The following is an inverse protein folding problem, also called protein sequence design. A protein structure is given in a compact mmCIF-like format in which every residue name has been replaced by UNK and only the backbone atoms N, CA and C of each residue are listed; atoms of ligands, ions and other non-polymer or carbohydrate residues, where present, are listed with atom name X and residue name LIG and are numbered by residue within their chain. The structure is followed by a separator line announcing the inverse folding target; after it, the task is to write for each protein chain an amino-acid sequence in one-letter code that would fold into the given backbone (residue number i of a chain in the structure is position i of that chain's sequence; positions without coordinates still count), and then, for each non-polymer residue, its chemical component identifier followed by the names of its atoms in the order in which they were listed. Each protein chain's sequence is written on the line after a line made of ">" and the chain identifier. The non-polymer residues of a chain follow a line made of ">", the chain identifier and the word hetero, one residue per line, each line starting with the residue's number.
data_IF_048772550921
#
_entry.id   IF_048772550921
#
_cell.length_a   1.000
_cell.length_b   1.000
_cell.length_c   1.000
_cell.angle_alpha   90.00
_cell.angle_beta   90.00
_cell.angle_gamma   90.00
#
_symmetry.space_group_name_H-M   'P 1'
#
loop_
_entity.id
_entity.type
_entity.pdbx_description
1 polymer ?
#
# COMPACT_ATOMS: atom_id res chain seq x y z
N UNK A 1 3.91 -57.64 -109.57
CA UNK A 1 3.60 -58.37 -111.63
C UNK A 1 4.40 -57.39 -111.78
N UNK A 2 5.87 -57.55 -112.40
CA UNK A 2 6.35 -56.85 -112.80
C UNK A 2 6.25 -56.97 -114.15
N UNK A 3 6.43 -55.61 -114.88
CA UNK A 3 6.31 -55.25 -116.27
C UNK A 3 7.82 -54.67 -116.80
N UNK A 4 8.53 -55.02 -117.28
CA UNK A 4 9.78 -54.22 -117.94
C UNK A 4 9.73 -53.38 -118.70
N UNK A 5 9.77 -52.04 -118.85
CA UNK A 5 10.20 -51.16 -120.20
C UNK A 5 11.29 -50.77 -120.05
N UNK A 6 12.11 -51.50 -120.30
CA UNK A 6 13.17 -50.79 -121.56
C UNK A 6 13.15 -49.95 -122.38
N UNK A 7 13.97 -48.74 -122.00
CA UNK A 7 14.06 -47.92 -123.13
C UNK A 7 13.88 -46.33 -123.06
N UNK A 8 13.61 -45.63 -121.96
CA UNK A 8 13.19 -44.33 -121.95
C UNK A 8 14.36 -43.20 -121.96
N UNK A 9 14.90 -42.77 -121.96
CA UNK A 9 16.10 -41.65 -122.47
C UNK A 9 16.30 -41.08 -120.37
N UNK A 10 17.14 -40.93 -119.54
CA UNK A 10 17.62 -41.08 -118.25
C UNK A 10 17.10 -39.87 -117.59
N UNK A 11 16.62 -38.77 -118.47
CA UNK A 11 16.14 -37.40 -117.92
C UNK A 11 14.76 -37.44 -118.12
N UNK A 12 13.90 -38.57 -118.91
CA UNK A 12 12.26 -38.67 -119.14
C UNK A 12 12.09 -39.56 -118.10
N UNK A 13 12.82 -40.83 -117.53
CA UNK A 13 12.64 -41.97 -116.63
C UNK A 13 12.11 -41.49 -114.90
N UNK A 14 13.20 -40.55 -114.93
CA UNK A 14 13.16 -39.35 -113.44
C UNK A 14 12.12 -38.71 -113.50
N UNK A 15 11.84 -37.97 -114.70
CA UNK A 15 10.60 -36.80 -114.33
C UNK A 15 9.18 -38.09 -114.19
N UNK A 16 9.38 -39.24 -114.99
CA UNK A 16 8.20 -39.98 -115.26
C UNK A 16 7.98 -40.58 -113.55
N UNK A 17 9.03 -41.72 -113.02
CA UNK A 17 9.31 -41.87 -111.87
C UNK A 17 8.61 -40.84 -110.99
N UNK A 18 9.39 -39.70 -110.89
CA UNK A 18 8.84 -38.25 -109.64
C UNK A 18 7.45 -37.67 -109.93
N UNK A 19 6.93 -37.93 -111.17
CA UNK A 19 5.93 -37.83 -110.88
C UNK A 19 4.70 -39.16 -111.16
N UNK A 20 4.85 -40.14 -111.21
CA UNK A 20 4.01 -41.17 -110.37
C UNK A 20 4.52 -41.33 -108.98
N UNK A 21 5.67 -40.99 -108.54
CA UNK A 21 6.07 -41.24 -106.93
C UNK A 21 4.97 -39.94 -106.05
N UNK A 22 4.54 -38.90 -107.07
CA UNK A 22 4.41 -38.01 -106.58
C UNK A 22 2.56 -38.62 -106.13
N UNK A 23 1.88 -38.56 -104.60
CA UNK A 23 0.64 -38.87 -104.35
C UNK A 23 -0.12 -37.78 -105.10
N UNK A 24 -0.79 -37.98 -106.33
CA UNK A 24 -1.51 -36.48 -106.59
C UNK A 24 -2.96 -36.84 -106.12
N UNK A 25 -3.24 -37.91 -105.64
CA UNK A 25 -4.83 -37.92 -105.40
C UNK A 25 -4.74 -38.32 -103.84
N UNK A 26 -4.39 -37.32 -103.34
CA UNK A 26 -4.38 -36.88 -101.62
C UNK A 26 -5.32 -36.34 -101.35
N UNK A 27 -6.67 -35.90 -100.33
CA UNK A 27 -7.47 -35.20 -100.65
C UNK A 27 -7.22 -33.73 -100.41
N UNK A 28 -5.96 -33.85 -99.17
CA UNK A 28 -5.47 -32.69 -98.56
C UNK A 28 -4.87 -31.63 -100.02
N UNK A 29 -4.40 -32.61 -100.91
CA UNK A 29 -2.91 -32.41 -102.25
C UNK A 29 -4.94 -31.45 -103.03
N UNK A 30 -5.83 -32.28 -103.37
CA UNK A 30 -6.79 -31.82 -104.09
C UNK A 30 -7.79 -30.66 -104.03
N UNK A 31 -7.95 -30.55 -102.41
CA UNK A 31 -8.35 -29.58 -101.36
C UNK A 31 -7.59 -28.22 -101.84
N UNK A 32 -6.19 -28.20 -101.90
CA UNK A 32 -5.25 -27.65 -101.95
C UNK A 32 -4.98 -26.96 -103.27
N UNK A 33 -5.37 -27.65 -104.43
CA UNK A 33 -5.39 -27.69 -105.40
C UNK A 33 -6.79 -26.88 -106.11
N UNK A 34 -7.90 -27.23 -105.62
CA UNK A 34 -8.90 -26.62 -106.22
C UNK A 34 -9.37 -25.17 -105.13
N UNK A 35 -8.59 -25.03 -104.15
CA UNK A 35 -8.48 -23.75 -103.90
C UNK A 35 -7.50 -22.52 -104.35
N UNK A 36 -6.43 -23.49 -105.08
CA UNK A 36 -5.35 -22.20 -105.90
C UNK A 36 -6.19 -22.40 -107.13
N UNK A 37 -6.95 -23.40 -108.09
CA UNK A 37 -7.73 -22.91 -109.01
C UNK A 37 -8.97 -22.33 -108.81
N UNK A 38 -9.26 -22.00 -107.67
CA UNK A 38 -10.00 -20.40 -107.70
C UNK A 38 -10.00 -19.56 -107.81
N UNK A 39 -8.40 -18.81 -107.82
CA UNK A 39 -7.69 -17.34 -107.74
C UNK A 39 -6.58 -17.76 -108.68
N UNK A 40 -6.17 -18.87 -109.30
CA UNK A 40 -4.83 -19.51 -110.31
C UNK A 40 -5.81 -19.32 -111.73
N UNK A 41 -6.11 -18.66 -112.81
CA UNK A 41 -6.94 -18.58 -113.68
C UNK A 41 -6.19 -18.74 -115.00
N UNK A 42 -4.64 -18.12 -114.99
CA UNK A 42 -3.85 -18.13 -115.95
C UNK A 42 -2.40 -19.04 -115.63
N UNK A 43 -1.83 -19.85 -116.68
CA UNK A 43 -0.68 -20.48 -116.46
C UNK A 43 0.61 -19.65 -116.83
N UNK A 44 0.64 -18.55 -116.46
CA UNK A 44 1.88 -17.82 -117.36
C UNK A 44 2.91 -17.57 -116.70
N UNK A 45 4.36 -18.03 -117.18
CA UNK A 45 5.44 -17.56 -117.06
C UNK A 45 5.81 -16.88 -115.53
N UNK A 46 5.17 -15.68 -115.89
CA UNK A 46 5.54 -14.60 -114.76
C UNK A 46 4.35 -14.81 -113.64
N UNK A 47 3.02 -15.27 -114.21
CA UNK A 47 2.25 -16.14 -113.07
C UNK A 47 2.91 -17.11 -111.95
N UNK A 48 3.59 -17.95 -112.22
CA UNK A 48 4.40 -19.07 -111.78
C UNK A 48 5.36 -18.72 -110.79
N UNK A 49 5.99 -17.21 -111.69
CA UNK A 49 6.95 -17.09 -110.67
C UNK A 49 6.43 -15.82 -109.94
N UNK A 50 4.99 -15.06 -109.61
CA UNK A 50 4.46 -14.66 -108.65
C UNK A 50 3.56 -15.56 -107.84
N UNK A 51 3.37 -16.73 -107.87
CA UNK A 51 2.21 -17.39 -107.69
C UNK A 51 2.43 -17.92 -105.92
N UNK A 52 3.45 -18.01 -105.39
CA UNK A 52 4.56 -17.80 -103.76
C UNK A 52 4.02 -16.71 -103.33
N UNK A 53 4.16 -15.55 -103.88
CA UNK A 53 3.86 -14.20 -103.42
C UNK A 53 2.32 -14.09 -102.95
N UNK A 54 1.50 -14.46 -104.26
CA UNK A 54 -0.01 -14.51 -104.46
C UNK A 54 -0.85 -15.44 -103.37
N UNK A 55 0.35 -16.50 -103.26
CA UNK A 55 -0.35 -17.07 -102.00
C UNK A 55 -0.46 -16.23 -100.81
N UNK A 56 0.92 -15.88 -100.34
CA UNK A 56 1.31 -15.34 -99.20
C UNK A 56 0.42 -14.44 -99.00
N UNK A 57 0.03 -13.36 -99.58
CA UNK A 57 -0.64 -12.35 -99.57
C UNK A 57 -2.27 -12.41 -99.26
N UNK A 58 -2.38 -13.54 -99.87
CA UNK A 58 -4.09 -13.77 -99.90
C UNK A 58 -3.91 -14.69 -98.45
N UNK A 59 -3.06 -15.69 -97.72
CA UNK A 59 -2.81 -15.73 -96.25
C UNK A 59 -2.63 -15.07 -95.55
N UNK A 60 -2.11 -13.70 -95.72
CA UNK A 60 -2.11 -12.61 -94.76
C UNK A 60 -3.66 -11.57 -94.85
N UNK A 61 -4.19 -11.92 -96.11
CA UNK A 61 -5.69 -11.41 -95.95
C UNK A 61 -6.49 -12.49 -95.32
N UNK A 62 -6.35 -13.80 -95.48
CA UNK A 62 -7.19 -14.35 -94.28
C UNK A 62 -7.22 -14.59 -93.13
N UNK A 63 -5.63 -14.53 -92.74
CA UNK A 63 -5.33 -14.39 -91.14
C UNK A 63 -6.06 -13.27 -91.24
N UNK A 64 -5.79 -11.83 -91.72
CA UNK A 64 -6.53 -10.31 -90.98
C UNK A 64 -7.94 -10.45 -91.32
N UNK A 65 -8.37 -11.42 -91.77
CA UNK A 65 -9.99 -11.51 -91.54
C UNK A 65 -10.87 -12.00 -90.26
N UNK A 66 -9.57 -13.47 -89.99
CA UNK A 66 -9.68 -14.04 -89.17
C UNK A 66 -9.47 -13.38 -87.46
N UNK A 67 -8.36 -12.78 -87.60
CA UNK A 67 -8.33 -11.73 -86.48
C UNK A 67 -9.61 -10.98 -86.09
N UNK A 68 -10.05 -10.08 -87.12
CA UNK A 68 -10.96 -9.23 -87.19
C UNK A 68 -12.04 -9.77 -86.86
N UNK A 69 -12.42 -11.29 -87.34
CA UNK A 69 -13.80 -11.88 -87.11
C UNK A 69 -13.96 -12.41 -85.55
N UNK A 70 -12.68 -12.66 -85.09
CA UNK A 70 -11.78 -13.74 -83.91
C UNK A 70 -12.03 -11.88 -82.68
N UNK A 71 -11.69 -10.95 -82.78
CA UNK A 71 -11.89 -9.69 -82.01
C UNK A 71 -13.14 -9.79 -80.97
N UNK A 72 -13.96 -9.93 -81.92
CA UNK A 72 -15.24 -9.58 -80.82
C UNK A 72 -15.72 -11.08 -80.03
N UNK A 73 -14.69 -11.52 -80.24
CA UNK A 73 -14.89 -13.39 -79.07
C UNK A 73 -13.51 -12.78 -78.30
N UNK A 74 -12.87 -12.46 -78.33
CA UNK A 74 -11.57 -11.82 -77.83
C UNK A 74 -12.10 -11.06 -76.45
N UNK A 75 -13.07 -9.42 -76.98
CA UNK A 75 -13.54 -8.56 -76.03
C UNK A 75 -14.76 -9.02 -75.19
N UNK A 76 -15.29 -10.30 -75.58
CA UNK A 76 -16.36 -10.81 -74.92
C UNK A 76 -15.84 -11.84 -73.99
N UNK A 77 -14.98 -12.52 -73.70
CA UNK A 77 -13.54 -13.33 -73.20
C UNK A 77 -13.19 -11.84 -72.50
N UNK A 78 -12.44 -11.36 -72.48
CA UNK A 78 -12.24 -10.25 -71.66
C UNK A 78 -13.19 -9.58 -70.63
N UNK A 79 -14.56 -9.84 -71.01
CA UNK A 79 -15.10 -9.13 -70.52
C UNK A 79 -15.91 -9.94 -69.37
N UNK A 80 -15.79 -11.19 -69.56
CA UNK A 80 -16.05 -12.66 -68.92
C UNK A 80 -14.81 -12.82 -67.91
N UNK A 81 -13.55 -12.35 -68.45
CA UNK A 81 -12.63 -12.28 -67.17
C UNK A 81 -12.67 -11.47 -66.23
N UNK A 82 -12.95 -10.35 -66.57
CA UNK A 82 -13.27 -8.87 -65.89
C UNK A 82 -14.40 -9.30 -64.99
N UNK A 83 -15.20 -9.85 -65.27
CA UNK A 83 -17.04 -10.30 -64.20
C UNK A 83 -16.26 -11.13 -63.54
N UNK A 84 -15.53 -12.44 -63.66
CA UNK A 84 -14.81 -13.60 -62.74
C UNK A 84 -13.90 -12.41 -62.01
N UNK A 85 -13.10 -12.19 -62.04
CA UNK A 85 -12.31 -11.36 -61.18
C UNK A 85 -13.14 -10.20 -60.55
N UNK A 86 -14.03 -9.75 -61.15
CA UNK A 86 -14.68 -8.86 -60.27
C UNK A 86 -15.44 -9.93 -59.00
N UNK A 87 -16.01 -10.89 -59.79
CA UNK A 87 -16.81 -11.73 -59.05
C UNK A 87 -15.43 -11.91 -57.58
N UNK A 88 -14.21 -12.43 -58.02
CA UNK A 88 -13.24 -12.85 -56.87
C UNK A 88 -12.80 -11.88 -56.09
N UNK A 89 -13.51 -10.36 -56.29
CA UNK A 89 -12.65 -9.61 -55.86
C UNK A 89 -13.59 -9.05 -54.66
N UNK A 90 -15.07 -9.24 -54.67
CA UNK A 90 -16.21 -9.72 -54.25
C UNK A 90 -16.27 -10.79 -53.18
N UNK A 91 -15.94 -11.76 -53.98
CA UNK A 91 -15.92 -13.27 -52.74
C UNK A 91 -14.73 -12.69 -52.20
N UNK A 92 -13.52 -12.30 -52.13
CA UNK A 92 -12.37 -11.93 -51.49
C UNK A 92 -12.98 -11.35 -50.07
N UNK A 93 -14.19 -9.89 -50.24
CA UNK A 93 -14.87 -9.57 -49.49
C UNK A 93 -15.53 -9.68 -48.32
N UNK A 94 -16.22 -10.82 -49.00
CA UNK A 94 -17.34 -11.44 -48.18
C UNK A 94 -16.31 -13.13 -47.85
N UNK A 95 -15.52 -13.47 -47.96
CA UNK A 95 -15.38 -14.50 -47.43
C UNK A 95 -14.05 -14.24 -46.25
N UNK A 96 -13.63 -13.09 -46.45
CA UNK A 96 -13.59 -11.73 -45.12
C UNK A 96 -14.30 -12.07 -44.29
N UNK A 97 -15.67 -11.89 -44.49
CA UNK A 97 -16.55 -12.11 -42.78
C UNK A 97 -16.14 -13.25 -42.69
N UNK A 98 -16.26 -14.41 -42.94
CA UNK A 98 -16.28 -16.33 -42.19
C UNK A 98 -15.12 -16.37 -42.16
N UNK A 99 -13.63 -15.93 -42.65
CA UNK A 99 -12.46 -16.36 -42.62
C UNK A 99 -11.93 -15.45 -41.51
N UNK A 100 -12.40 -14.25 -41.42
CA UNK A 100 -12.12 -13.38 -40.58
C UNK A 100 -12.91 -13.36 -39.05
N UNK A 101 -13.89 -14.28 -39.43
CA UNK A 101 -15.00 -14.57 -37.93
C UNK A 101 -14.25 -15.59 -37.18
N UNK A 102 -13.11 -16.60 -38.06
CA UNK A 102 -12.60 -17.61 -37.28
C UNK A 102 -11.10 -17.32 -36.93
N UNK A 103 -10.49 -16.38 -38.35
CA UNK A 103 -8.79 -15.70 -37.12
C UNK A 103 -9.63 -14.63 -36.36
N UNK A 104 -10.73 -14.13 -36.32
CA UNK A 104 -10.82 -12.49 -35.49
C UNK A 104 -10.81 -13.15 -33.94
N UNK A 105 -12.08 -14.34 -33.85
CA UNK A 105 -12.20 -15.58 -33.38
C UNK A 105 -11.01 -16.03 -32.16
N UNK A 106 -10.09 -16.65 -33.23
CA UNK A 106 -8.61 -17.15 -32.74
C UNK A 106 -8.02 -15.89 -32.27
N UNK A 107 -8.29 -14.94 -33.23
CA UNK A 107 -6.85 -13.49 -32.98
C UNK A 107 -7.55 -12.98 -31.07
N UNK A 108 -8.67 -12.83 -31.30
CA UNK A 108 -9.71 -11.78 -30.46
C UNK A 108 -9.20 -12.73 -29.27
N UNK A 109 -9.46 -14.34 -29.45
CA UNK A 109 -8.90 -15.07 -27.99
C UNK A 109 -7.28 -14.90 -27.46
N UNK A 110 -7.01 -15.42 -28.51
CA UNK A 110 -5.17 -14.85 -28.28
C UNK A 110 -5.07 -13.59 -27.82
N UNK A 111 -5.09 -12.35 -28.52
CA UNK A 111 -4.96 -10.77 -27.47
C UNK A 111 -5.74 -10.98 -26.59
N UNK A 112 -7.13 -11.36 -26.33
CA UNK A 112 -7.63 -11.68 -24.67
C UNK A 112 -6.95 -12.88 -24.15
N UNK A 113 -6.00 -13.70 -24.05
CA UNK A 113 -5.43 -14.38 -23.94
C UNK A 113 -4.14 -13.80 -23.43
N UNK A 114 -3.65 -13.16 -24.09
CA UNK A 114 -2.29 -12.57 -24.03
C UNK A 114 -2.57 -11.14 -22.88
N UNK A 115 -3.50 -10.61 -23.18
CA UNK A 115 -4.22 -9.37 -22.26
C UNK A 115 -4.52 -9.48 -20.98
N UNK A 116 -5.05 -11.09 -21.17
CA UNK A 116 -5.22 -11.63 -19.51
C UNK A 116 -3.96 -12.33 -18.96
N UNK A 117 -3.15 -12.50 -19.54
CA UNK A 117 -1.74 -13.09 -18.97
C UNK A 117 -0.91 -11.95 -18.59
N UNK A 118 -1.03 -11.09 -19.52
CA UNK A 118 0.04 -9.80 -18.94
C UNK A 118 -0.95 -9.00 -17.94
N UNK A 119 -2.17 -8.84 -17.32
CA UNK A 119 -2.96 -8.59 -16.70
C UNK A 119 -2.89 -9.39 -15.56
N UNK A 120 -3.11 -10.78 -15.32
CA UNK A 120 -2.64 -11.89 -14.52
C UNK A 120 -1.39 -11.58 -14.01
N UNK A 121 -0.51 -11.35 -14.36
CA UNK A 121 1.05 -11.23 -14.13
C UNK A 121 0.99 -9.83 -13.32
N UNK A 122 0.94 -8.52 -13.90
CA UNK A 122 0.91 -7.56 -13.38
C UNK A 122 0.10 -7.71 -11.90
N UNK A 123 -1.11 -8.24 -12.18
CA UNK A 123 -2.40 -8.57 -11.12
C UNK A 123 -1.56 -9.13 -9.68
N UNK A 124 -0.90 -10.65 -10.22
CA UNK A 124 0.62 -11.20 -9.70
C UNK A 124 1.09 -10.47 -8.50
N UNK A 125 1.80 -9.75 -9.67
CA UNK A 125 2.61 -8.19 -9.10
C UNK A 125 2.58 -7.84 -8.26
N UNK A 126 1.35 -7.39 -8.11
CA UNK A 126 0.51 -6.06 -7.15
C UNK A 126 0.01 -7.27 -6.04
N UNK A 127 -0.63 -7.76 -6.20
CA UNK A 127 -1.15 -9.20 -4.90
C UNK A 127 0.13 -9.61 -4.38
N UNK A 128 1.32 -10.07 -4.30
CA UNK A 128 2.13 -10.03 -3.90
C UNK A 128 3.03 -9.32 -3.50
N UNK A 129 3.16 -7.72 -4.06
CA UNK A 129 3.69 -6.34 -3.61
C UNK A 129 1.84 -5.99 -2.19
N UNK A 130 1.39 -6.50 -2.21
CA UNK A 130 0.46 -5.98 -1.71
C UNK A 130 0.49 -6.82 -0.17
N UNK A 131 0.41 -8.22 -0.37
CA UNK A 131 0.98 -8.99 1.02
C UNK A 131 2.11 -9.17 1.16
N UNK A 132 2.77 -8.47 0.90
CA UNK A 132 4.23 -7.96 1.42
C UNK A 132 4.28 -7.01 2.50
N UNK A 133 3.34 -5.65 1.63
CA UNK A 133 3.38 -4.48 2.45
C UNK A 133 2.25 -5.13 3.61
N UNK A 134 1.28 -6.02 3.35
CA UNK A 134 0.84 -6.15 4.48
C UNK A 134 1.09 -6.70 5.79
N UNK A 135 1.95 -7.99 5.36
CA UNK A 135 2.83 -7.99 6.66
C UNK A 135 4.22 -7.67 7.16
N UNK A 136 4.56 -6.38 5.97
CA UNK A 136 5.11 -5.55 6.80
C UNK A 136 4.89 -4.72 8.04
N UNK A 137 3.12 -4.11 7.55
CA UNK A 137 2.77 -3.54 8.38
C UNK A 137 1.72 -4.31 9.71
N UNK A 138 1.91 -5.34 9.54
CA UNK A 138 1.29 -5.97 10.98
C UNK A 138 2.49 -6.74 11.54
N UNK A 139 3.79 -6.39 11.05
CA UNK A 139 5.15 -6.94 11.66
C UNK A 139 5.45 -5.48 12.49
N UNK A 140 5.12 -4.10 11.83
CA UNK A 140 5.63 -2.86 12.31
C UNK A 140 4.79 -2.24 13.22
N UNK A 141 2.99 -2.65 13.10
CA UNK A 141 2.44 -2.12 14.08
C UNK A 141 2.96 -3.38 15.33
N UNK A 142 2.66 -4.45 15.28
CA UNK A 142 3.55 -5.60 16.40
C UNK A 142 4.36 -4.84 17.03
N UNK A 143 5.34 -4.36 16.41
CA UNK A 143 6.96 -3.43 16.57
C UNK A 143 6.35 -2.48 17.81
N UNK A 144 5.56 -1.97 17.08
CA UNK A 144 4.82 0.07 17.61
C UNK A 144 4.43 -0.45 18.97
N UNK A 145 3.01 -1.34 19.38
CA UNK A 145 2.58 -2.25 20.40
C UNK A 145 3.51 -2.41 21.14
N UNK A 146 4.14 -3.13 21.24
CA UNK A 146 5.58 -3.67 22.14
C UNK A 146 6.17 -2.40 22.92
N UNK A 147 6.84 -1.18 21.49
CA UNK A 147 7.65 -0.43 21.95
C UNK A 147 6.52 0.99 23.15
N UNK A 148 5.42 0.78 22.62
CA UNK A 148 4.24 1.74 23.28
C UNK A 148 3.88 0.90 24.97
N UNK A 149 3.57 -0.15 24.57
CA UNK A 149 3.92 -1.51 26.41
C UNK A 149 4.85 -0.90 27.28
N UNK A 150 6.11 -0.74 26.30
CA UNK A 150 7.39 -0.54 27.01
C UNK A 150 7.49 0.81 27.31
N UNK A 151 7.30 1.53 26.65
CA UNK A 151 7.34 3.17 27.45
C UNK A 151 6.52 3.46 28.36
N UNK A 152 5.25 3.04 28.25
CA UNK A 152 4.06 2.83 29.51
C UNK A 152 4.87 2.17 30.71
N UNK A 153 5.31 1.30 30.57
CA UNK A 153 5.64 0.27 31.86
C UNK A 153 7.20 0.73 32.24
N UNK A 154 7.88 1.42 31.58
CA UNK A 154 9.27 1.85 32.01
C UNK A 154 9.72 3.19 31.69
N UNK A 155 9.05 3.81 30.91
CA UNK A 155 9.24 5.44 31.15
C UNK A 155 8.38 6.31 31.37
N UNK A 156 8.37 7.36 32.66
CA UNK A 156 7.49 8.66 33.05
C UNK A 156 6.64 9.77 31.87
N UNK A 157 5.93 9.66 31.36
CA UNK A 157 5.58 11.04 30.89
C UNK A 157 5.96 12.60 31.20
N UNK A 158 5.92 13.51 30.40
CA UNK A 158 6.32 14.61 30.44
C UNK A 158 5.20 15.12 31.52
N UNK A 159 4.29 14.83 31.13
CA UNK A 159 3.27 15.28 32.07
C UNK A 159 3.24 14.91 33.65
N UNK A 160 3.57 13.50 34.05
CA UNK A 160 3.90 13.22 35.00
C UNK A 160 5.26 13.36 35.74
N UNK A 161 6.17 13.88 34.91
CA UNK A 161 7.63 14.48 35.67
C UNK A 161 7.33 15.71 35.75
N UNK A 162 6.30 16.57 35.38
CA UNK A 162 5.84 17.55 35.83
C UNK A 162 4.85 17.76 36.81
N UNK A 163 4.10 16.95 36.95
CA UNK A 163 3.38 16.76 38.31
C UNK A 163 3.84 16.43 39.52
N UNK A 164 5.26 15.40 38.92
CA UNK A 164 5.83 15.32 40.42
C UNK A 164 7.07 16.99 40.55
N UNK A 165 6.83 17.45 39.69
CA UNK A 165 7.33 18.95 39.83
C UNK A 165 7.14 19.72 40.25
N UNK A 166 5.88 20.75 39.90
CA UNK A 166 4.60 21.27 39.75
C UNK A 166 4.32 21.74 41.49
N UNK A 167 4.43 22.68 41.58
CA UNK A 167 4.08 22.76 43.22
C UNK A 167 2.70 22.73 44.12
N UNK A 168 1.67 22.32 43.85
CA UNK A 168 0.57 22.31 43.57
C UNK A 168 0.22 20.74 43.79
N UNK A 169 0.05 19.83 44.84
CA UNK A 169 -0.46 18.63 45.37
C UNK A 169 -2.21 18.36 44.80
N UNK A 170 -1.91 17.68 43.99
CA UNK A 170 -3.46 17.38 42.70
C UNK A 170 -3.37 15.35 42.87
N UNK A 171 -4.55 15.38 42.39
CA UNK A 171 -4.57 13.86 42.20
C UNK A 171 -3.78 13.27 41.11
N UNK A 172 -3.47 14.18 39.98
CA UNK A 172 -2.38 13.79 38.74
C UNK A 172 -1.14 13.64 39.79
N UNK A 173 -0.34 14.32 40.88
CA UNK A 173 0.37 13.70 41.47
C UNK A 173 0.57 12.63 41.79
N UNK A 174 -0.70 12.40 42.43
CA UNK A 174 -0.63 10.85 43.13
C UNK A 174 -0.78 9.22 42.00
N UNK A 175 -1.28 9.99 41.17
CA UNK A 175 -1.50 9.16 40.38
C UNK A 175 -0.08 8.51 39.31
N UNK A 176 1.16 9.83 39.06
CA UNK A 176 2.26 9.62 38.44
C UNK A 176 3.23 9.28 39.98
N UNK A 177 2.90 9.42 41.24
CA UNK A 177 3.75 8.80 42.45
C UNK A 177 3.53 6.88 41.81
N UNK A 178 1.94 6.98 42.32
CA UNK A 178 1.47 5.37 41.88
C UNK A 178 2.19 4.81 40.76
N UNK A 179 2.40 5.17 39.37
CA UNK A 179 3.39 5.18 38.15
C UNK A 179 4.45 5.08 38.79
N UNK A 180 5.24 5.50 39.14
CA UNK A 180 6.62 5.70 39.82
C UNK A 180 6.78 4.47 40.62
N UNK A 181 6.31 3.79 41.50
CA UNK A 181 6.24 2.47 41.85
C UNK A 181 6.11 1.68 41.41
N UNK A 182 4.93 1.43 40.32
CA UNK A 182 4.67 0.21 39.43
C UNK A 182 6.25 0.27 38.23
N UNK A 183 6.40 1.48 37.97
CA UNK A 183 8.12 1.12 37.26
C UNK A 183 9.19 0.65 38.28
N UNK A 184 9.54 1.00 39.53
CA UNK A 184 10.13 0.67 40.08
C UNK A 184 9.84 -0.86 40.51
N UNK A 185 8.94 -1.36 40.52
CA UNK A 185 8.72 -2.71 40.43
C UNK A 185 8.66 -3.73 39.42
N UNK A 186 8.89 -2.99 38.07
CA UNK A 186 9.12 -3.62 37.08
C UNK A 186 10.53 -3.86 36.57
N UNK A 187 10.75 -2.93 37.21
CA UNK A 187 12.49 -2.64 37.17
C UNK A 187 13.11 -4.20 37.65
N UNK A 188 12.46 -4.56 39.10
CA UNK A 188 12.73 -5.78 39.32
C UNK A 188 12.82 -7.30 38.65
N UNK A 189 11.93 -7.16 37.89
CA UNK A 189 11.46 -8.33 36.72
C UNK A 189 12.72 -7.66 35.85
N UNK A 190 13.40 -6.84 34.99
CA UNK A 190 13.83 -6.73 34.55
C UNK A 190 15.28 -6.72 35.00
N UNK A 191 15.42 -6.79 36.01
CA UNK A 191 17.05 -7.54 36.92
C UNK A 191 17.19 -8.35 37.07
N UNK A 192 16.10 -9.54 36.55
CA UNK A 192 15.96 -10.99 36.76
C UNK A 192 16.89 -11.71 35.06
N UNK A 193 16.57 -10.25 34.06
CA UNK A 193 16.60 -10.73 32.65
C UNK A 193 18.16 -10.50 32.45
N UNK A 194 18.26 -10.19 30.96
CA UNK A 194 20.09 -10.23 30.87
C UNK A 194 19.93 -8.62 30.69
N UNK A 195 18.74 -8.29 30.53
CA UNK A 195 19.19 -6.15 30.79
C UNK A 195 19.21 -5.88 32.10
N UNK A 196 20.33 -6.05 33.08
CA UNK A 196 20.52 -5.96 34.20
C UNK A 196 21.05 -4.65 34.28
N UNK A 197 21.78 -4.04 33.77
CA UNK A 197 22.31 -2.49 33.81
C UNK A 197 21.26 -1.45 33.53
N UNK A 198 20.24 -1.95 32.56
CA UNK A 198 19.33 -0.77 32.17
C UNK A 198 18.24 -0.59 33.25
N UNK A 199 18.29 -1.76 33.78
CA UNK A 199 16.91 -2.23 34.64
C UNK A 199 17.64 -1.45 36.48
N UNK A 200 18.86 -1.32 36.34
CA UNK A 200 19.59 -0.31 37.34
C UNK A 200 19.48 1.10 37.00
N UNK A 201 19.81 1.55 35.86
CA UNK A 201 19.69 2.89 35.65
C UNK A 201 18.49 3.08 35.67
N UNK A 202 17.46 2.61 35.07
CA UNK A 202 16.23 3.31 35.74
C UNK A 202 15.75 2.97 36.64
N UNK A 203 15.62 1.65 37.66
CA UNK A 203 15.54 1.44 39.44
C UNK A 203 15.79 3.20 39.84
N UNK A 204 17.30 3.07 40.00
CA UNK A 204 17.84 4.56 40.36
C UNK A 204 17.25 5.80 39.97
N UNK A 205 16.89 6.08 38.80
CA UNK A 205 16.06 7.26 38.23
C UNK A 205 14.81 7.46 38.94
N UNK A 206 13.82 6.22 38.64
CA UNK A 206 12.57 5.86 39.43
C UNK A 206 13.02 6.58 40.97
N UNK A 207 14.10 5.98 41.53
CA UNK A 207 14.72 6.62 42.93
C UNK A 207 14.15 7.48 43.34
N UNK A 208 15.23 8.05 42.51
CA UNK A 208 15.37 9.67 42.71
C UNK A 208 13.83 10.54 42.57
N UNK A 209 12.91 9.83 41.25
CA UNK A 209 11.99 11.34 41.36
C UNK A 209 10.82 10.24 42.68
N UNK A 210 11.13 9.24 43.10
CA UNK A 210 10.68 8.68 44.57
C UNK A 210 10.98 9.67 45.59
N UNK A 211 11.73 9.93 45.70
CA UNK A 211 12.67 10.64 47.27
C UNK A 211 11.89 11.86 47.16
N UNK A 212 12.09 12.18 45.58
CA UNK A 212 11.72 13.92 45.39
C UNK A 212 10.37 14.01 45.83
N UNK A 213 9.13 13.22 45.38
CA UNK A 213 7.89 13.10 45.36
C UNK A 213 7.91 12.96 47.24
N UNK A 214 7.89 11.93 47.72
CA UNK A 214 7.68 12.20 49.15
C UNK A 214 8.58 12.67 50.03
N UNK A 215 9.50 13.32 49.66
CA UNK A 215 10.02 14.87 50.64
C UNK A 215 9.33 15.65 50.17
N UNK A 216 8.34 16.21 49.13
CA UNK A 216 7.72 16.97 48.92
C UNK A 216 6.29 16.81 49.45
N UNK A 217 5.73 15.51 49.44
CA UNK A 217 4.89 14.75 50.16
C UNK A 217 4.84 15.23 51.80
N UNK A 218 6.31 15.37 52.32
CA UNK A 218 6.34 15.55 53.52
C UNK A 218 5.93 16.81 53.40
N UNK A 219 6.43 17.76 53.34
CA UNK A 219 6.62 19.26 53.56
C UNK A 219 5.52 19.87 53.68
N UNK A 220 4.47 19.49 52.39
CA UNK A 220 3.21 20.05 52.57
C UNK A 220 2.29 19.10 53.63
N UNK A 221 2.87 17.91 53.85
CA UNK A 221 1.67 17.53 54.88
C UNK A 221 1.90 18.31 56.20
N UNK A 222 3.38 18.71 56.52
CA UNK A 222 3.99 19.39 57.75
C UNK A 222 2.86 20.76 57.64
N UNK A 223 3.26 21.48 56.16
CA UNK A 223 2.74 23.00 56.28
C UNK A 223 1.09 22.48 56.35
N UNK A 224 0.38 21.99 56.00
CA UNK A 224 -1.03 21.54 56.10
C UNK A 224 -1.22 21.36 57.65
N UNK A 225 -0.93 20.61 58.75
CA UNK A 225 -0.80 20.23 59.70
C UNK A 225 -0.60 21.12 60.39
N UNK A 226 0.11 22.11 60.29
CA UNK A 226 0.59 23.38 60.86
C UNK A 226 -0.90 24.45 60.91
N UNK A 227 -1.19 24.70 59.76
CA UNK A 227 -2.80 25.52 59.13
C UNK A 227 -3.84 24.95 60.22
N UNK A 228 -3.79 23.41 60.16
CA UNK A 228 -5.06 22.93 61.00
C UNK A 228 -4.66 23.36 62.52
N UNK A 229 -3.53 23.57 62.99
CA UNK A 229 -3.02 23.86 64.52
C UNK A 229 -3.22 25.09 64.62
N UNK A 230 -3.44 26.66 64.29
CA UNK A 230 -3.88 27.33 64.38
C UNK A 230 -4.82 28.03 64.15
N UNK A 231 -5.82 26.85 63.98
CA UNK A 231 -6.85 26.76 63.63
C UNK A 231 -8.44 26.38 65.21
N UNK A 232 -9.03 27.01 65.95
CA UNK A 232 -9.94 26.61 66.46
C UNK A 232 -10.59 25.33 66.48
N UNK A 233 -11.15 25.00 65.38
CA UNK A 233 -12.40 24.08 64.84
C UNK A 233 -11.57 23.79 63.08
N UNK A 234 -10.43 22.62 63.32
CA UNK A 234 -10.08 22.11 62.00
C UNK A 234 -10.50 21.25 61.21
N UNK A 235 -11.18 21.51 60.07
CA UNK A 235 -11.63 20.21 59.30
C UNK A 235 -10.52 19.79 58.17
N UNK A 236 -10.24 18.26 58.68
CA UNK A 236 -9.40 17.26 57.83
C UNK A 236 -9.78 17.41 56.34
N UNK A 237 -9.10 18.05 55.27
CA UNK A 237 -9.60 17.73 54.43
C UNK A 237 -8.91 16.58 53.60
N UNK A 238 -9.91 15.82 52.78
CA UNK A 238 -9.82 14.66 51.94
C UNK A 238 -8.66 14.31 51.47
N UNK A 239 -7.62 15.60 51.09
CA UNK A 239 -6.43 15.63 49.89
C UNK A 239 -5.57 15.02 50.85
N UNK A 240 -5.69 15.61 52.79
CA UNK A 240 -4.68 15.77 53.61
C UNK A 240 -4.31 14.18 54.05
N UNK A 241 -5.75 13.31 54.37
CA UNK A 241 -6.15 12.19 54.62
C UNK A 241 -5.72 10.87 53.77
N UNK A 242 -5.60 11.01 52.13
CA UNK A 242 -5.20 11.02 50.88
C UNK A 242 -3.71 10.93 51.27
N UNK A 243 -2.78 11.57 51.07
CA UNK A 243 -1.58 11.94 51.03
C UNK A 243 -0.89 11.32 52.26
N UNK A 244 -1.37 11.17 53.55
CA UNK A 244 -0.99 10.56 54.76
C UNK A 244 -1.02 8.73 54.84
N UNK A 245 -1.98 8.36 53.86
CA UNK A 245 -2.33 7.16 53.32
C UNK A 245 -1.01 6.97 52.61
N UNK A 246 -0.34 7.67 51.65
CA UNK A 246 0.66 6.84 51.03
C UNK A 246 1.72 7.18 51.81
N UNK A 247 1.88 8.39 52.76
CA UNK A 247 3.14 8.16 53.41
C UNK A 247 3.14 6.78 54.31
N UNK A 248 2.21 7.03 54.67
CA UNK A 248 1.99 5.31 55.77
C UNK A 248 2.48 4.17 55.01
N UNK A 249 2.62 3.90 53.57
CA UNK A 249 3.38 2.74 52.89
C UNK A 249 5.06 3.18 53.39
N UNK A 250 5.33 4.14 53.31
CA UNK A 250 6.79 4.08 54.14
C UNK A 250 6.54 4.52 55.28
N UNK A 251 6.48 3.73 56.52
CA UNK A 251 7.10 3.57 58.10
C UNK A 251 7.71 4.18 58.25
N UNK A 252 9.07 5.25 57.86
CA UNK A 252 10.07 5.63 58.18
C UNK A 252 9.71 6.77 58.15
N UNK A 253 9.03 7.61 56.71
CA UNK A 253 8.86 9.20 56.49
C UNK A 253 7.48 9.39 57.20
N UNK A 254 6.60 8.09 57.37
CA UNK A 254 5.38 8.60 58.22
C UNK A 254 5.61 9.10 59.70
N UNK A 255 6.43 8.31 60.29
CA UNK A 255 7.00 8.63 61.91
C UNK A 255 7.51 9.81 61.80
N UNK A 256 8.89 10.42 60.90
CA UNK A 256 9.11 11.26 60.84
C UNK A 256 8.06 12.48 60.97
N UNK A 257 7.01 12.84 59.89
CA UNK A 257 5.71 13.65 59.60
C UNK A 257 5.11 13.51 61.16
N UNK A 258 5.04 12.14 61.74
CA UNK A 258 4.13 12.46 62.44
C UNK A 258 4.75 13.00 64.00
N UNK A 259 5.78 12.63 64.12
CA UNK A 259 7.26 13.21 65.37
C UNK A 259 6.96 15.29 64.96
N UNK A 260 6.91 15.20 63.88
CA UNK A 260 7.22 16.55 63.46
C UNK A 260 6.08 17.24 63.70
N UNK A 261 4.94 16.64 63.18
CA UNK A 261 3.47 17.43 63.67
C UNK A 261 3.16 17.83 64.82
N UNK A 262 3.55 16.44 65.60
CA UNK A 262 3.51 16.35 67.09
C UNK A 262 4.65 17.16 67.69
N UNK A 263 5.67 17.54 67.52
CA UNK A 263 6.41 18.66 67.65
C UNK A 263 5.71 20.19 67.83
N UNK A 264 5.30 20.05 66.48
CA UNK A 264 4.88 21.55 65.78
C UNK A 264 3.59 21.86 66.83
N UNK A 265 2.56 20.68 66.99
CA UNK A 265 1.43 21.03 68.03
C UNK A 265 2.08 21.34 69.37
N UNK A 266 2.82 20.61 69.69
CA UNK A 266 3.72 21.21 71.38
C UNK A 266 4.01 22.35 71.38
N UNK A 267 5.02 22.76 70.38
CA UNK A 267 5.30 24.16 70.23
C UNK A 267 4.28 25.55 70.88
N UNK A 268 3.14 24.86 69.63
CA UNK A 268 2.11 25.58 69.41
C UNK A 268 1.55 26.08 70.90
N UNK A 269 0.83 24.91 71.31
CA UNK A 269 0.67 24.83 72.73
C UNK A 269 1.21 25.29 73.76
N UNK A 270 2.26 25.28 73.82
CA UNK A 270 3.68 25.83 74.82
C UNK A 270 3.33 27.24 74.66
N UNK A 271 3.28 28.01 73.70
CA UNK A 271 3.61 29.25 73.38
C UNK A 271 2.33 29.89 73.44
N UNK A 272 0.93 29.07 73.56
CA UNK A 272 -0.22 29.58 73.57
C UNK A 272 -0.24 29.91 75.46
N UNK A 273 -0.01 28.49 76.00
CA UNK A 273 0.02 28.50 77.38
C UNK A 273 0.74 29.59 77.72
N UNK A 274 2.04 29.56 77.78
CA UNK A 274 3.08 31.00 77.71
C UNK A 274 2.14 32.14 77.70
N UNK A 275 1.45 32.96 76.42
CA UNK A 275 1.02 33.62 76.38
C UNK A 275 -0.35 33.79 77.72
N UNK A 276 -0.92 33.10 77.88
CA UNK A 276 -1.83 32.56 78.60
C UNK A 276 -1.35 32.85 80.08
N UNK A 277 -0.06 32.71 80.68
CA UNK A 277 0.19 33.04 81.53
C UNK A 277 0.75 34.10 81.85
N UNK A 278 1.21 34.44 80.67
CA UNK A 278 1.97 36.60 80.85
C UNK A 278 1.01 37.22 80.24
N UNK A 279 0.66 37.38 79.30
CA UNK A 279 -0.40 38.14 78.40
C UNK A 279 -2.23 37.93 78.85
N UNK A 280 -2.10 36.77 79.31
CA UNK A 280 -3.87 36.93 79.13
C UNK A 280 -4.49 36.04 77.63
N UNK A 281 -5.76 36.27 77.60
CA UNK A 281 -6.57 36.18 76.39
C UNK A 281 -6.60 37.36 75.09
N UNK A 282 -6.52 37.44 74.27
CA UNK A 282 -7.14 38.84 73.42
C UNK A 282 -7.56 39.93 73.83
N UNK A 283 -7.13 41.25 73.54
CA UNK A 283 -6.78 42.11 74.27
C UNK A 283 -6.73 42.60 75.78
N UNK A 284 -6.51 41.37 76.58
CA UNK A 284 -5.86 41.47 77.89
C UNK A 284 -7.13 40.58 78.43
N UNK A 285 -7.90 39.86 77.95
CA UNK A 285 -8.74 39.41 78.89
C UNK A 285 -9.44 37.77 78.51
N UNK A 286 -9.22 36.85 79.01
CA UNK A 286 -9.40 36.92 80.85
C UNK A 286 -7.64 37.26 80.82
N UNK A 287 -7.80 37.69 82.00
CA UNK A 287 -6.41 38.17 82.48
C UNK A 287 -5.09 37.10 82.87
N UNK A 288 -3.82 37.90 82.52
CA UNK A 288 -2.75 36.58 82.79
C UNK A 288 -2.86 35.88 83.95
N UNK A 289 -2.85 34.62 83.90
CA UNK A 289 -2.87 33.69 85.83
C UNK A 289 -1.27 34.23 85.98
N UNK A 290 -0.26 34.33 85.63
CA UNK A 290 0.30 35.21 86.42
C UNK A 290 0.33 36.57 88.03
N UNK A 291 -0.93 37.02 87.15
CA UNK A 291 -1.63 38.19 88.25
C UNK A 291 -1.71 37.38 89.87
N UNK A 292 -2.29 35.76 89.33
CA UNK A 292 -2.60 34.80 90.60
C UNK A 292 -1.43 34.21 91.37
N UNK A 293 -0.54 34.62 90.96
CA UNK A 293 1.03 33.65 91.58
C UNK A 293 1.11 34.25 93.34
N UNK A 294 0.41 35.51 93.51
CA UNK A 294 0.49 35.27 95.35
C UNK A 294 -0.53 34.61 95.86
N UNK A 295 -1.40 33.45 95.46
CA UNK A 295 -2.53 32.56 95.83
C UNK A 295 -2.06 30.93 95.54
N UNK A 296 -1.11 30.12 95.64
CA UNK A 296 -0.30 29.09 94.90
C UNK A 296 -1.34 28.48 94.87
N UNK A 297 -2.85 27.85 95.19
CA UNK A 297 -3.90 26.98 95.21
C UNK A 297 -4.72 27.58 93.66
N UNK A 298 -4.65 29.23 93.97
CA UNK A 298 -5.68 29.40 92.84
C UNK A 298 -4.63 29.42 91.36
N UNK A 299 -3.52 29.53 91.52
CA UNK A 299 -2.17 29.40 90.46
C UNK A 299 -2.52 28.44 90.04
N UNK A 300 -2.25 27.12 90.78
CA UNK A 300 -2.27 26.07 90.18
C UNK A 300 -3.38 25.69 89.18
N UNK A 301 -4.37 25.89 90.01
CA UNK A 301 -6.00 25.97 89.59
C UNK A 301 -6.19 26.17 88.45
N UNK A 302 -5.94 28.03 88.32
CA UNK A 302 -5.92 27.98 86.79
C UNK A 302 -4.87 27.36 85.64
N UNK A 303 -3.96 27.29 85.43
CA UNK A 303 -3.21 26.57 85.05
C UNK A 303 -3.43 25.15 84.79
N UNK A 304 -4.22 24.25 85.62
CA UNK A 304 -4.73 22.79 85.46
C UNK A 304 -6.11 22.67 84.47
N UNK A 305 -6.88 24.02 84.70
CA UNK A 305 -7.92 24.93 84.41
C UNK A 305 -8.04 24.93 82.80
N UNK A 306 -6.55 25.85 82.22
CA UNK A 306 -6.30 26.14 81.55
C UNK A 306 -5.90 24.51 80.27
N UNK A 307 -5.22 23.92 80.73
CA UNK A 307 -4.91 22.66 80.21
C UNK A 307 -5.72 21.80 79.92
N UNK A 308 -6.49 21.88 81.11
CA UNK A 308 -7.32 20.93 80.97
C UNK A 308 -8.64 21.38 79.94
N UNK A 309 -8.85 22.86 79.52
CA UNK A 309 -9.84 23.64 78.36
C UNK A 309 -9.05 23.56 76.76
N UNK A 310 -8.02 23.49 76.62
CA UNK A 310 -6.79 23.16 75.52
C UNK A 310 -6.55 22.01 75.23
N UNK A 311 -6.21 21.21 76.29
CA UNK A 311 -5.49 19.84 76.00
C UNK A 311 -6.73 18.62 75.91
N UNK A 312 -7.84 18.93 75.81
CA UNK A 312 -9.15 18.13 75.59
C UNK A 312 -9.03 18.87 74.06
N UNK A 313 -9.58 19.65 73.46
CA UNK A 313 -9.02 20.04 72.27
C UNK A 313 -7.83 19.32 71.20
N UNK A 314 -6.77 19.20 71.74
CA UNK A 314 -5.56 18.37 70.85
C UNK A 314 -6.27 17.14 70.89
N UNK A 315 -6.56 16.50 71.97
CA UNK A 315 -7.20 14.81 71.89
C UNK A 315 -8.36 14.56 70.67
N UNK A 316 -9.14 15.27 70.50
CA UNK A 316 -10.00 15.40 69.49
C UNK A 316 -10.16 15.69 67.79
N UNK A 317 -8.57 15.82 67.26
CA UNK A 317 -7.77 15.90 66.70
C UNK A 317 -7.56 14.69 65.41
N UNK A 318 -7.02 13.98 66.34
CA UNK A 318 -6.20 12.82 65.87
C UNK A 318 -7.08 11.38 65.58
#
# INVERSE_FOLDING_TARGET
>A
MGTTVAGLAPGLSRKLKKVLESRIDTPDLLSSLNTLSSFYDENTPQARRNLRSTIEKRSLSINHEFLDASHAAQLALDSVENEVDALAECCDSSDIELHLLLLRSTGNAYMIAKALNSCSASTGDIISTTERLKQELETTTQRQEIVTCFLRDYQLSPEEINALRDEDLNENFFKALSHVQEIHANCKVLLRTHHQRAGLELMDMMAVYQEGAYERLCRWVQAECRKLGDTDNPEVGELLKTAVRYLRERSVLFKYCAEEVANMRHNALFRRFISALTRGGPGGMPRPIEVHAHDPLRYVGDMLGWLHQNGGKDKNLF
#
